data_IF_631878088040
#
_entry.id   IF_631878088040
#
_cell.length_a   1.000
_cell.length_b   1.000
_cell.length_c   1.000
_cell.angle_alpha   90.00
_cell.angle_beta   90.00
_cell.angle_gamma   90.00
#
_symmetry.space_group_name_H-M   'P 1'
#
loop_
_entity.id
_entity.type
_entity.pdbx_description
1 polymer ?
#
# COMPACT_ATOMS: atom_id res chain seq x y z
N UNK A 1 7.16 -7.97 -11.55
CA UNK A 1 6.06 -9.46 -10.96
C UNK A 1 4.63 -9.26 -11.14
N UNK A 2 4.30 -7.89 -10.53
CA UNK A 2 2.35 -7.29 -10.23
C UNK A 2 2.15 -7.70 -12.22
N UNK A 3 2.30 -7.31 -12.85
CA UNK A 3 2.20 -7.41 -14.20
C UNK A 3 2.39 -8.61 -15.18
N UNK A 4 3.14 -9.72 -14.78
CA UNK A 4 3.13 -10.76 -14.99
C UNK A 4 2.26 -11.76 -14.56
N UNK A 5 1.58 -11.78 -12.98
CA UNK A 5 1.37 -12.35 -12.23
C UNK A 5 -0.17 -12.15 -12.89
N UNK A 6 -0.55 -11.26 -13.40
CA UNK A 6 -1.78 -10.84 -14.00
C UNK A 6 -1.59 -11.40 -15.78
N UNK A 7 -1.27 -11.32 -16.02
CA UNK A 7 -1.42 -11.74 -17.84
C UNK A 7 -1.05 -13.03 -17.40
N UNK A 8 -0.61 -13.65 -16.55
CA UNK A 8 -0.79 -15.11 -16.40
C UNK A 8 -2.61 -16.21 -15.90
N UNK A 9 -2.98 -15.01 -15.73
CA UNK A 9 -5.01 -15.18 -15.13
C UNK A 9 -4.54 -15.41 -13.85
N UNK A 10 -3.41 -14.58 -13.14
CA UNK A 10 -3.65 -14.84 -11.39
C UNK A 10 -4.22 -13.08 -10.73
N UNK A 11 -3.97 -13.38 -9.74
CA UNK A 11 -4.64 -12.31 -9.12
C UNK A 11 -3.50 -11.33 -8.26
N UNK A 12 -3.15 -10.06 -8.13
CA UNK A 12 -2.38 -9.92 -7.42
C UNK A 12 -2.89 -8.46 -5.97
N UNK A 13 -2.58 -9.00 -4.69
CA UNK A 13 -2.97 -8.32 -3.59
C UNK A 13 -2.28 -7.25 -3.43
N UNK A 14 -2.48 -6.23 -3.39
CA UNK A 14 -1.89 -5.26 -3.14
C UNK A 14 -2.65 -3.88 -2.50
N UNK A 15 -1.78 -2.63 -2.05
CA UNK A 15 -2.20 -1.71 -1.42
C UNK A 15 -2.28 -0.60 -2.68
N UNK A 16 -4.08 -0.62 -2.26
CA UNK A 16 -4.31 1.06 -2.87
C UNK A 16 -5.10 2.13 -1.94
N UNK A 17 -5.68 2.60 -2.32
CA UNK A 17 -6.26 3.94 -1.68
C UNK A 17 -7.73 3.95 -1.76
N UNK A 18 -8.64 3.68 -0.18
CA UNK A 18 -9.76 4.22 -0.47
C UNK A 18 -10.49 5.51 -0.97
N UNK A 19 -12.07 5.65 -1.11
CA UNK A 19 -12.51 6.91 -1.02
C UNK A 19 -11.90 7.69 0.48
N UNK A 20 -11.46 7.41 1.44
CA UNK A 20 -11.10 8.63 2.48
C UNK A 20 -9.83 8.88 2.25
N UNK A 21 -8.73 7.96 1.33
CA UNK A 21 -7.31 8.04 1.42
C UNK A 21 -6.54 7.24 2.26
N UNK A 22 -7.29 6.44 2.73
CA UNK A 22 -7.24 5.20 3.86
C UNK A 22 -6.04 4.50 2.95
N UNK A 23 -5.17 3.21 2.98
CA UNK A 23 -5.02 2.27 2.41
C UNK A 23 -5.42 1.13 2.82
N UNK A 24 -5.74 0.60 1.91
CA UNK A 24 -6.62 -0.88 1.97
C UNK A 24 -5.93 -2.13 1.23
N UNK A 25 -6.63 -3.01 1.05
CA UNK A 25 -6.05 -4.15 0.82
C UNK A 25 -6.89 -4.40 -0.78
N UNK A 26 -6.69 -4.29 -1.65
CA UNK A 26 -7.27 -4.42 -3.02
C UNK A 26 -6.46 -5.75 -3.82
N UNK A 27 -7.32 -6.42 -5.01
CA UNK A 27 -6.98 -7.36 -5.65
C UNK A 27 -7.44 -6.60 -7.23
N UNK A 28 -6.03 -6.88 -7.99
CA UNK A 28 -6.00 -6.55 -9.03
C UNK A 28 -6.06 -7.57 -10.07
N UNK A 29 -6.34 -7.74 -11.08
CA UNK A 29 -6.48 -8.66 -12.06
C UNK A 29 -6.74 -8.21 -13.39
N UNK A 30 -6.06 -6.49 -13.75
CA UNK A 30 -6.02 -5.96 -14.91
C UNK A 30 -4.66 -5.40 -14.81
N UNK A 31 -3.87 -5.79 -16.09
CA UNK A 31 -2.30 -4.82 -15.74
C UNK A 31 -2.97 -3.19 -15.84
N UNK A 32 -3.94 -2.54 -16.58
CA UNK A 32 -4.54 -1.14 -16.20
C UNK A 32 -4.10 -0.74 -14.57
N UNK A 33 -5.07 -1.57 -13.82
CA UNK A 33 -4.98 -1.19 -12.52
C UNK A 33 -4.00 -1.42 -11.90
N UNK A 34 -2.99 -1.84 -11.57
CA UNK A 34 -1.82 -1.94 -11.71
C UNK A 34 -1.13 -0.63 -10.71
N UNK A 35 -1.47 0.40 -11.67
CA UNK A 35 -1.23 1.60 -11.84
C UNK A 35 -1.34 2.20 -10.16
N UNK A 36 -2.64 2.50 -10.32
CA UNK A 36 -3.71 2.57 -9.15
C UNK A 36 -2.59 2.09 -7.43
N UNK A 37 -2.14 1.44 -7.42
CA UNK A 37 -1.94 0.74 -5.92
C UNK A 37 -0.10 1.01 -6.38
N UNK A 38 0.42 1.71 -7.07
CA UNK A 38 2.26 1.77 -6.98
C UNK A 38 2.41 3.40 -5.78
N UNK A 39 3.31 3.48 -5.35
CA UNK A 39 3.50 4.45 -4.87
C UNK A 39 4.06 4.19 -3.41
N UNK A 40 5.00 4.59 -2.73
CA UNK A 40 4.70 3.86 -0.97
C UNK A 40 3.58 4.32 -0.28
N UNK A 41 2.82 4.12 0.19
CA UNK A 41 1.75 4.43 1.47
C UNK A 41 2.57 4.41 3.18
N UNK A 42 2.93 5.20 3.53
CA UNK A 42 3.46 5.01 5.04
C UNK A 42 2.70 4.79 6.37
N UNK A 43 1.13 4.49 5.99
CA UNK A 43 0.19 4.86 6.77
C UNK A 43 -0.07 3.18 6.89
N UNK A 44 -0.52 2.34 7.63
CA UNK A 44 -1.19 1.09 8.55
C UNK A 44 -2.20 1.11 7.60
N UNK A 45 -2.42 -0.21 6.47
CA UNK A 45 -3.50 -0.51 6.26
C UNK A 45 -4.30 -1.61 6.62
N UNK A 46 -5.54 -1.59 6.55
CA UNK A 46 -6.47 -2.53 6.43
C UNK A 46 -6.29 -3.29 5.38
N UNK A 47 -6.07 -4.58 6.32
CA UNK A 47 -6.02 -5.87 6.12
C UNK A 47 -7.52 -6.69 5.34
N UNK A 48 -8.52 -6.20 5.78
CA UNK A 48 -9.48 -6.89 5.79
C UNK A 48 -9.45 -8.47 5.76
N UNK A 49 -10.51 -8.92 4.21
CA UNK A 49 -10.35 -10.40 4.22
C UNK A 49 -9.32 -10.67 3.27
N UNK A 50 -8.39 -10.03 3.21
CA UNK A 50 -7.18 -10.32 2.35
C UNK A 50 -6.39 -11.84 2.28
N UNK A 51 -6.78 -12.10 3.44
CA UNK A 51 -5.65 -13.76 3.72
C UNK A 51 -6.68 -14.37 3.39
N UNK A 52 -8.33 -14.13 3.87
CA UNK A 52 -9.15 -15.00 3.02
C UNK A 52 -8.99 -15.32 2.15
N UNK A 53 -9.13 -14.21 1.06
CA UNK A 53 -9.36 -14.16 -0.22
C UNK A 53 -7.62 -14.96 -1.23
N UNK A 54 -6.65 -15.12 -0.40
CA UNK A 54 -5.48 -15.61 -0.99
C UNK A 54 -5.87 -16.83 -0.65
N UNK A 55 -6.31 -17.53 0.34
CA UNK A 55 -6.86 -18.89 0.61
C UNK A 55 -7.54 -19.58 -0.28
N UNK A 56 -8.31 -18.54 -0.70
CA UNK A 56 -9.32 -18.92 -1.77
C UNK A 56 -8.62 -19.13 -2.93
N UNK A 57 -8.59 -18.37 -3.40
CA UNK A 57 -7.43 -18.09 -5.31
C UNK A 57 -6.49 -18.99 -5.10
N UNK A 58 -5.69 -19.77 -4.28
CA UNK A 58 -4.49 -21.02 -4.37
C UNK A 58 -5.53 -21.66 -4.17
N UNK A 59 -6.41 -22.27 -3.25
CA UNK A 59 -6.92 -23.46 -3.36
C UNK A 59 -8.04 -23.78 -5.05
N UNK A 60 -7.81 -22.57 -5.17
CA UNK A 60 -8.84 -23.04 -6.76
C UNK A 60 -7.13 -23.12 -7.87
N UNK A 61 -6.45 -23.39 -7.74
CA UNK A 61 -5.09 -23.20 -8.28
C UNK A 61 -4.61 -22.00 -8.65
N UNK A 62 -5.21 -20.99 -8.58
CA UNK A 62 -4.93 -19.44 -9.32
C UNK A 62 -3.54 -19.15 -8.69
N UNK A 63 -2.72 -18.15 -9.23
CA UNK A 63 -1.20 -17.40 -8.76
C UNK A 63 -1.78 -16.41 -7.89
N UNK A 64 -1.21 -16.08 -6.88
CA UNK A 64 -1.22 -15.00 -6.02
C UNK A 64 -0.58 -14.11 -5.65
N UNK A 65 -0.37 -12.97 -6.07
CA UNK A 65 1.13 -12.02 -5.19
C UNK A 65 0.74 -11.45 -4.61
N UNK A 66 0.88 -11.17 -3.11
CA UNK A 66 0.38 -11.07 -2.26
C UNK A 66 1.96 -9.96 -1.47
N UNK A 67 1.44 -8.28 -1.70
CA UNK A 67 2.67 -7.63 -1.58
C UNK A 67 2.31 -6.36 -0.04
N UNK A 68 3.27 -6.91 1.07
CA UNK A 68 3.06 -6.40 1.76
C UNK A 68 4.19 -5.71 2.71
N UNK A 69 3.61 -5.44 4.32
CA UNK A 69 5.56 -5.10 4.72
C UNK A 69 5.26 -6.56 5.39
N UNK A 70 6.52 -6.63 6.15
CA UNK A 70 7.04 -8.24 6.98
C UNK A 70 6.13 -8.67 7.76
N UNK A 71 5.43 -7.37 8.56
CA UNK A 71 4.53 -7.73 9.72
C UNK A 71 3.14 -8.61 8.93
N UNK A 72 2.98 -8.19 8.09
CA UNK A 72 1.56 -8.62 7.63
C UNK A 72 2.23 -9.84 6.91
N UNK A 73 3.02 -9.94 6.11
CA UNK A 73 3.75 -11.37 5.14
C UNK A 73 3.64 -12.49 6.53
N UNK A 74 4.54 -12.04 7.35
CA UNK A 74 4.38 -12.72 8.72
C UNK A 74 3.22 -13.53 9.41
N UNK A 75 1.81 -12.52 9.46
CA UNK A 75 0.52 -13.28 9.38
C UNK A 75 0.19 -13.81 8.61
N UNK A 76 0.56 -13.66 7.13
CA UNK A 76 0.24 -14.57 6.16
C UNK A 76 0.66 -15.53 6.11
N UNK A 77 2.02 -15.85 6.19
CA UNK A 77 2.52 -17.13 6.74
C UNK A 77 1.89 -18.07 7.27
N UNK A 78 2.01 -17.19 8.75
CA UNK A 78 0.63 -18.58 9.83
C UNK A 78 -0.31 -18.86 9.21
N UNK A 79 -1.06 -18.05 8.42
CA UNK A 79 -1.93 -18.54 8.00
C UNK A 79 -2.36 -19.66 6.94
N UNK A 80 -1.12 -19.55 6.17
CA UNK A 80 -0.96 -20.47 5.18
C UNK A 80 -0.90 -21.67 5.36
N UNK A 81 0.49 -21.58 6.28
CA UNK A 81 0.75 -23.16 7.14
C UNK A 81 -0.70 -23.72 7.83
N UNK A 82 -1.63 -23.05 7.93
CA UNK A 82 -2.83 -24.05 8.63
C UNK A 82 -4.01 -24.19 7.61
N UNK A 83 -3.83 -23.22 6.65
CA UNK A 83 -5.14 -23.43 5.80
C UNK A 83 -5.06 -24.22 4.43
N UNK A 84 -3.77 -24.18 4.36
CA UNK A 84 -3.46 -24.52 2.70
C UNK A 84 -2.71 -25.74 2.78
N UNK A 85 -3.17 -26.81 1.43
CA UNK A 85 -1.63 -27.66 1.37
C UNK A 85 -0.62 -27.25 0.83
N UNK A 86 0.08 -28.10 0.72
CA UNK A 86 1.68 -27.93 -0.61
C UNK A 86 1.71 -27.16 -1.57
N UNK A 87 0.52 -28.17 -2.46
CA UNK A 87 0.32 -27.63 -3.54
C UNK A 87 0.17 -26.30 -3.64
N UNK A 88 -1.25 -25.80 -3.15
CA UNK A 88 -1.80 -24.96 -2.52
C UNK A 88 -1.04 -23.77 -2.02
N UNK A 89 -0.02 -24.07 -1.74
CA UNK A 89 0.59 -23.00 -1.23
C UNK A 89 2.02 -22.76 -2.41
N UNK A 90 2.10 -23.43 -3.17
CA UNK A 90 3.03 -23.05 -4.23
C UNK A 90 2.18 -21.89 -5.25
N UNK A 91 1.09 -21.36 -4.87
CA UNK A 91 0.48 -21.10 -5.73
C UNK A 91 0.31 -19.44 -5.41
N UNK A 92 0.96 -19.23 -4.30
CA UNK A 92 1.20 -17.92 -3.36
C UNK A 92 2.56 -17.37 -3.28
N UNK A 93 2.76 -15.72 -3.75
CA UNK A 93 4.00 -15.87 -3.76
C UNK A 93 4.15 -14.34 -3.09
N UNK A 94 4.55 -14.76 -1.68
CA UNK A 94 4.58 -13.38 -0.53
C UNK A 94 5.47 -12.74 -1.09
N UNK A 95 5.65 -11.15 -1.18
CA UNK A 95 6.95 -10.20 -1.45
C UNK A 95 6.37 -9.07 -0.19
N UNK A 96 7.88 -9.00 0.39
CA UNK A 96 7.80 -7.88 1.69
C UNK A 96 8.42 -6.75 1.00
N UNK A 97 7.87 -5.63 1.44
CA UNK A 97 8.93 -4.71 1.59
C UNK A 97 9.61 -3.53 2.70
N UNK A 98 10.72 -3.14 2.13
CA UNK A 98 11.62 -2.67 3.49
C UNK A 98 10.55 -1.89 4.16
N UNK A 99 10.36 -1.33 5.29
CA UNK A 99 9.33 -1.07 6.32
C UNK A 99 10.05 -0.55 7.26
N UNK A 100 10.25 1.00 7.13
CA UNK A 100 10.50 1.37 8.44
C UNK A 100 9.80 1.94 10.06
N UNK A 101 8.45 1.65 9.59
CA UNK A 101 7.28 1.55 10.68
C UNK A 101 5.94 2.68 9.86
N UNK A 102 4.69 2.71 10.45
CA UNK A 102 3.19 3.29 9.72
C UNK A 102 3.03 3.77 10.86
N UNK A 103 2.38 5.31 10.31
CA UNK A 103 1.96 6.45 11.16
C UNK A 103 0.80 6.14 11.60
N UNK A 104 0.09 6.98 12.07
CA UNK A 104 -1.76 7.27 12.53
C UNK A 104 -2.14 7.65 11.27
N UNK A 105 -3.11 6.71 11.11
CA UNK A 105 -4.11 7.23 10.06
C UNK A 105 -4.97 8.45 10.50
N UNK A 106 -5.31 8.47 12.06
CA UNK A 106 -6.22 9.40 12.20
C UNK A 106 -4.92 11.15 11.77
N UNK A 107 -4.18 11.11 12.34
CA UNK A 107 -3.55 12.08 12.19
C UNK A 107 -3.10 12.62 10.70
N UNK A 108 -2.90 11.60 9.87
CA UNK A 108 -2.85 11.62 8.31
C UNK A 108 -4.34 12.23 7.59
N UNK A 109 -5.10 11.82 8.06
CA UNK A 109 -6.72 12.58 7.96
C UNK A 109 -6.82 13.84 8.38
N UNK A 110 -6.26 13.87 9.31
CA UNK A 110 -6.53 15.13 9.58
C UNK A 110 -5.64 16.76 8.96
N UNK A 111 -4.35 15.95 9.53
CA UNK A 111 -3.71 16.93 8.15
C UNK A 111 -4.39 16.94 6.14
N UNK A 112 -4.84 15.89 5.63
CA UNK A 112 -5.36 16.11 4.92
C UNK A 112 -6.64 17.43 5.02
N UNK A 113 -7.34 16.87 6.29
CA UNK A 113 -8.61 17.91 5.88
C UNK A 113 -8.24 19.20 6.18
N UNK A 114 -6.95 19.67 7.02
CA UNK A 114 -6.78 20.79 7.54
C UNK A 114 -5.87 21.35 6.35
N UNK A 115 -5.56 20.89 5.78
CA UNK A 115 -4.63 21.39 4.22
C UNK A 115 -4.91 21.45 3.02
N UNK A 116 -5.98 20.84 3.08
CA UNK A 116 -6.85 19.94 1.23
C UNK A 116 -8.23 19.56 1.40
N UNK A 117 -9.19 20.13 0.48
CA UNK A 117 -10.22 19.93 0.26
C UNK A 117 -10.01 18.18 -0.49
N UNK A 118 -10.49 16.96 0.77
CA UNK A 118 -10.14 15.46 -0.17
C UNK A 118 -11.09 15.37 -0.69
N UNK A 119 -12.20 15.72 -1.32
CA UNK A 119 -12.60 15.40 -2.26
C UNK A 119 -11.69 15.76 -3.56
N UNK A 120 -11.03 17.20 -3.70
CA UNK A 120 -10.51 17.21 -5.16
C UNK A 120 -9.10 16.54 -5.25
N UNK A 121 -8.59 15.82 -4.06
CA UNK A 121 -7.35 14.71 -4.66
C UNK A 121 -7.20 13.97 -5.37
N UNK A 122 -7.05 13.76 -6.43
CA UNK A 122 -6.95 12.81 -7.71
C UNK A 122 -5.35 11.72 -7.22
N UNK A 123 -4.75 12.37 -6.89
CA UNK A 123 -3.19 11.45 -6.49
C UNK A 123 -2.55 11.50 -5.09
N UNK A 124 -2.13 11.05 -4.49
CA UNK A 124 -0.97 11.28 -3.46
C UNK A 124 -0.03 9.91 -3.20
N UNK A 125 1.21 10.85 -3.16
CA UNK A 125 2.75 9.92 -3.28
C UNK A 125 3.42 10.58 -2.77
N UNK A 126 4.04 9.74 -1.49
CA UNK A 126 4.70 9.86 -0.32
C UNK A 126 6.15 9.66 -0.64
N UNK A 127 6.76 9.53 -1.98
CA UNK A 127 7.94 10.08 -2.42
C UNK A 127 8.28 9.93 -3.99
N UNK A 128 7.33 11.09 -4.01
CA UNK A 128 7.49 11.61 -5.12
C UNK A 128 9.39 11.77 -5.78
N UNK A 129 9.53 11.22 -6.97
CA UNK A 129 11.06 11.78 -7.61
C UNK A 129 11.02 12.51 -8.70
N UNK A 130 9.96 13.58 -8.72
CA UNK A 130 10.17 14.70 -9.75
C UNK A 130 11.09 15.72 -9.30
N UNK A 131 11.72 15.43 -8.19
CA UNK A 131 12.97 16.20 -8.19
C UNK A 131 14.23 15.23 -8.07
N UNK A 132 14.19 13.96 -8.54
CA UNK A 132 15.21 12.81 -8.33
C UNK A 132 15.13 12.13 -7.15
N UNK A 133 16.20 11.25 -7.05
CA UNK A 133 16.17 10.44 -5.96
C UNK A 133 16.85 11.22 -4.49
N UNK A 134 17.72 11.60 -4.64
CA UNK A 134 18.36 12.83 -3.61
C UNK A 134 17.57 13.43 -2.54
N UNK A 135 16.35 13.80 -2.80
CA UNK A 135 15.62 14.79 -2.36
C UNK A 135 14.09 14.34 -2.18
N UNK A 136 13.87 13.11 -1.92
CA UNK A 136 12.66 12.74 -1.49
C UNK A 136 11.52 14.01 -1.04
N UNK A 137 10.56 13.45 -2.08
CA UNK A 137 9.33 14.63 -1.91
C UNK A 137 7.84 14.00 -1.51
N UNK A 138 7.14 14.92 -0.99
CA UNK A 138 5.47 14.68 -0.95
C UNK A 138 4.62 14.84 -2.01
N UNK A 139 4.12 14.36 -2.88
CA UNK A 139 2.92 14.99 -4.09
C UNK A 139 1.78 14.68 -3.86
N UNK A 140 0.68 15.71 -3.82
CA UNK A 140 -0.49 15.04 -4.52
C UNK A 140 -0.90 15.89 -5.63
N UNK A 141 -1.87 15.71 -6.28
CA UNK A 141 -2.68 15.64 -7.48
C UNK A 141 -4.14 15.92 -6.93
N UNK A 142 -4.47 17.18 -7.92
CA UNK A 142 -5.52 17.42 -7.34
C UNK A 142 -6.62 17.75 -8.77
N UNK A 143 -8.43 17.17 -8.97
CA UNK A 143 -8.62 17.30 -9.81
C UNK A 143 -9.15 18.75 -10.80
N UNK A 144 -8.25 19.49 -10.42
CA UNK A 144 -8.22 21.32 -11.39
C UNK A 144 -7.37 20.59 -12.16
N UNK A 145 -6.54 19.80 -11.81
CA UNK A 145 -4.70 19.78 -12.45
C UNK A 145 -3.54 20.36 -11.84
N UNK A 146 -3.67 21.27 -10.45
CA UNK A 146 -2.99 21.97 -9.58
C UNK A 146 -2.66 20.91 -8.78
N UNK A 147 -1.13 20.74 -8.23
CA UNK A 147 -0.42 20.24 -7.62
C UNK A 147 0.46 20.54 -6.59
N UNK A 148 0.64 20.03 -5.68
CA UNK A 148 1.67 20.45 -4.23
C UNK A 148 2.90 19.16 -4.21
N UNK A 149 3.98 20.17 -4.63
CA UNK A 149 4.87 18.87 -3.83
C UNK A 149 6.32 19.96 -3.22
N UNK A 150 6.28 18.83 -2.00
CA UNK A 150 7.03 19.21 -0.87
C UNK A 150 7.93 18.40 -0.32
N UNK A 151 9.26 19.01 -0.47
CA UNK A 151 10.36 18.22 0.72
C UNK A 151 9.85 17.62 1.81
N UNK A 152 10.33 16.26 2.13
CA UNK A 152 10.38 15.64 3.25
C UNK A 152 10.17 16.43 4.66
N UNK A 153 10.98 17.29 4.70
CA UNK A 153 11.72 18.26 5.55
C UNK A 153 10.66 19.56 5.40
N UNK A 154 10.00 19.84 4.72
CA UNK A 154 9.26 21.21 4.84
C UNK A 154 7.87 20.51 5.11
N UNK A 155 7.33 19.59 4.73
CA UNK A 155 5.91 18.85 5.02
C UNK A 155 5.58 17.93 6.58
N UNK A 156 5.09 19.24 7.00
CA UNK A 156 4.87 18.94 8.77
C UNK A 156 4.77 17.34 9.02
N UNK A 157 3.24 16.83 8.14
CA UNK A 157 3.03 15.12 8.70
C UNK A 157 4.52 14.84 8.74
N UNK A 158 5.21 14.72 7.29
CA UNK A 158 6.29 13.47 6.98
C UNK A 158 7.38 14.01 7.92
N UNK A 159 7.53 15.36 8.16
CA UNK A 159 8.77 15.64 9.13
C UNK A 159 8.52 14.87 10.24
N UNK A 160 7.16 14.94 11.11
CA UNK A 160 6.92 14.18 12.46
C UNK A 160 7.00 12.71 11.96
N UNK A 161 6.52 12.30 11.37
CA UNK A 161 6.69 10.33 10.90
C UNK A 161 8.40 10.45 10.91
N UNK A 162 9.04 11.16 10.55
CA UNK A 162 10.18 10.44 9.90
C UNK A 162 11.02 10.87 11.67
N UNK A 163 10.45 11.60 12.44
CA UNK A 163 10.92 11.88 13.79
C UNK A 163 10.13 11.00 14.87
N UNK A 164 9.49 9.94 14.31
CA UNK A 164 8.73 8.79 15.08
C UNK A 164 7.60 9.52 15.94
N UNK A 165 7.49 10.75 15.68
CA UNK A 165 6.54 11.28 17.16
C UNK A 165 5.17 10.24 17.12
N UNK A 166 4.57 9.73 15.97
CA UNK A 166 3.82 8.72 16.18
C UNK A 166 3.65 7.76 14.95
N UNK A 167 5.01 6.95 15.21
CA UNK A 167 4.53 5.75 14.58
C UNK A 167 3.98 4.81 15.48
N UNK A 168 3.07 3.73 14.95
CA UNK A 168 2.22 2.63 15.75
C UNK A 168 3.67 2.46 16.83
N UNK A 169 2.98 2.17 18.24
CA UNK A 169 3.85 1.22 19.34
C UNK A 169 4.24 -0.10 18.66
N UNK A 170 3.19 -0.51 17.81
CA UNK A 170 4.39 -2.23 17.50
C UNK A 170 4.95 -1.93 16.39
N UNK A 171 5.70 -0.62 15.65
CA UNK A 171 6.68 -0.48 15.01
C UNK A 171 8.64 0.13 15.40
#
# INVERSE_FOLDING_TARGET
MAKATVEKGGVVIVVGWDKDWLPVHEEIEATDDIRKTLSSKYLQSNVGRSYERVVNYAKQGRNVLFVRAPCQIAGLKNIHSKKLSLEAMKKVTPVDLVCFGVSSSFLFRKYLDESFDRQKILEINFRSKDKGWSRSSFKIVKSDGSWVLEYHSKNGFYYGFSRKLYLRSTC
#
